data_IF_682172585063
#
_entry.id   IF_682172585063
#
_cell.length_a   1.000
_cell.length_b   1.000
_cell.length_c   1.000
_cell.angle_alpha   90.00
_cell.angle_beta   90.00
_cell.angle_gamma   90.00
#
_symmetry.space_group_name_H-M   'P 1'
#
loop_
_entity.id
_entity.type
_entity.pdbx_description
1 polymer ?
#
# COMPACT_ATOMS: atom_id res chain seq x y z
N UNK A 1 -80.47 -1.95 -60.29
CA UNK A 1 -81.01 -2.89 -61.63
C UNK A 1 -79.53 -4.25 -61.83
N UNK A 2 -81.11 -5.22 -61.68
CA UNK A 2 -79.98 -6.91 -61.79
C UNK A 2 -79.61 -7.00 -60.89
N UNK A 3 -79.62 -8.44 -60.16
CA UNK A 3 -79.90 -9.58 -60.31
C UNK A 3 -79.46 -10.54 -61.20
N UNK A 4 -78.32 -11.73 -61.04
CA UNK A 4 -78.75 -12.55 -60.83
C UNK A 4 -77.80 -13.60 -60.51
N UNK A 5 -76.51 -14.35 -59.35
CA UNK A 5 -77.27 -15.44 -59.05
C UNK A 5 -76.65 -16.70 -60.34
N UNK A 6 -75.70 -17.46 -59.25
CA UNK A 6 -75.58 -18.98 -59.52
C UNK A 6 -74.12 -19.42 -60.31
N UNK A 7 -73.54 -20.46 -60.00
CA UNK A 7 -73.75 -21.44 -59.14
C UNK A 7 -72.24 -21.88 -58.83
N UNK A 8 -72.17 -22.57 -57.64
CA UNK A 8 -71.01 -23.55 -57.29
C UNK A 8 -70.33 -24.29 -58.15
N UNK A 9 -68.74 -24.90 -57.32
CA UNK A 9 -68.79 -25.52 -56.58
C UNK A 9 -66.75 -26.05 -56.12
N UNK A 10 -66.83 -26.52 -54.92
CA UNK A 10 -65.84 -27.35 -54.74
C UNK A 10 -64.12 -26.95 -54.23
N UNK A 11 -64.01 -26.91 -53.20
CA UNK A 11 -62.25 -27.54 -52.39
C UNK A 11 -61.52 -26.36 -52.63
N UNK A 12 -61.05 -25.30 -51.54
CA UNK A 12 -60.33 -24.58 -51.90
C UNK A 12 -59.75 -24.09 -50.68
N UNK A 13 -58.73 -24.64 -49.57
CA UNK A 13 -57.99 -24.22 -48.30
C UNK A 13 -57.83 -22.74 -48.44
N UNK A 14 -57.83 -21.85 -47.45
CA UNK A 14 -56.67 -20.89 -47.28
C UNK A 14 -56.63 -20.79 -45.72
N UNK A 15 -55.40 -20.57 -45.65
CA UNK A 15 -54.74 -20.14 -44.95
C UNK A 15 -54.73 -19.76 -43.49
N UNK A 16 -54.37 -20.43 -42.36
CA UNK A 16 -54.92 -19.71 -40.65
C UNK A 16 -53.36 -19.52 -40.37
N UNK A 17 -52.78 -18.42 -41.12
CA UNK A 17 -51.55 -17.67 -40.25
C UNK A 17 -51.68 -17.34 -39.16
N UNK A 18 -51.88 -17.88 -38.47
CA UNK A 18 -50.94 -17.67 -36.64
C UNK A 18 -51.01 -16.28 -36.39
N UNK A 19 -51.91 -16.33 -35.43
CA UNK A 19 -52.15 -14.81 -34.06
C UNK A 19 -50.29 -14.88 -33.83
N UNK A 20 -49.53 -15.75 -33.66
CA UNK A 20 -48.68 -16.65 -32.72
C UNK A 20 -47.41 -15.16 -33.09
N UNK A 21 -47.51 -14.84 -34.45
CA UNK A 21 -46.39 -14.32 -35.32
C UNK A 21 -46.67 -12.73 -34.64
N UNK A 22 -47.52 -12.05 -34.68
CA UNK A 22 -48.45 -11.13 -33.98
C UNK A 22 -48.03 -10.38 -32.49
N UNK A 23 -48.15 -11.60 -31.88
CA UNK A 23 -47.68 -11.27 -30.64
C UNK A 23 -46.14 -11.64 -30.62
N UNK A 24 -45.25 -12.26 -31.03
CA UNK A 24 -43.86 -12.22 -31.06
C UNK A 24 -42.96 -10.74 -31.76
N UNK A 25 -43.86 -10.08 -32.90
CA UNK A 25 -43.33 -8.84 -33.04
C UNK A 25 -43.50 -7.98 -32.01
N UNK A 26 -45.18 -7.71 -31.08
CA UNK A 26 -45.16 -7.59 -30.43
C UNK A 26 -44.41 -7.14 -29.57
N UNK A 27 -43.70 -7.82 -28.89
CA UNK A 27 -42.89 -8.65 -27.90
C UNK A 27 -41.39 -8.06 -28.31
N UNK A 28 -41.21 -8.38 -29.42
CA UNK A 28 -39.60 -7.47 -29.77
C UNK A 28 -39.76 -5.87 -29.62
N UNK A 29 -41.04 -5.16 -29.87
CA UNK A 29 -41.16 -3.78 -30.28
C UNK A 29 -40.76 -3.59 -28.89
N UNK A 30 -41.98 -3.90 -28.01
CA UNK A 30 -41.44 -3.24 -26.97
C UNK A 30 -40.57 -3.75 -25.88
N UNK A 31 -39.54 -4.73 -26.19
CA UNK A 31 -38.07 -4.89 -25.50
C UNK A 31 -37.35 -4.02 -25.78
N UNK A 32 -37.61 -4.00 -27.22
CA UNK A 32 -36.26 -2.76 -27.99
C UNK A 32 -36.60 -1.15 -27.24
N UNK A 33 -38.11 -0.81 -27.29
CA UNK A 33 -38.37 0.29 -26.32
C UNK A 33 -37.52 0.53 -25.49
N UNK A 34 -37.92 -0.45 -24.43
CA UNK A 34 -37.07 -0.75 -22.83
C UNK A 34 -36.14 -0.05 -23.08
N UNK A 35 -35.40 -0.91 -23.73
CA UNK A 35 -33.75 -1.18 -23.80
C UNK A 35 -33.17 0.75 -24.15
N UNK A 36 -33.95 1.19 -25.34
CA UNK A 36 -33.38 2.16 -25.85
C UNK A 36 -34.09 3.31 -24.74
N UNK A 37 -34.91 3.05 -24.34
CA UNK A 37 -35.21 4.12 -22.61
C UNK A 37 -33.96 4.02 -21.98
N UNK A 38 -33.38 2.63 -21.72
CA UNK A 38 -32.65 2.28 -20.58
C UNK A 38 -31.45 3.05 -20.85
N UNK A 39 -31.04 2.90 -22.13
CA UNK A 39 -29.77 3.85 -22.69
C UNK A 39 -29.64 4.77 -22.38
N UNK A 40 -30.95 5.46 -22.86
CA UNK A 40 -31.43 6.82 -22.98
C UNK A 40 -31.30 7.45 -21.45
N UNK A 41 -31.67 6.69 -20.39
CA UNK A 41 -31.53 7.70 -19.14
C UNK A 41 -30.43 7.10 -18.15
N UNK A 42 -29.30 5.87 -18.78
CA UNK A 42 -28.00 5.91 -18.65
C UNK A 42 -26.77 6.59 -18.89
N UNK A 43 -27.41 7.35 -20.08
CA UNK A 43 -26.30 8.65 -20.40
C UNK A 43 -26.88 9.74 -20.07
N UNK A 44 -27.94 10.16 -19.65
CA UNK A 44 -28.53 11.09 -18.68
C UNK A 44 -27.36 11.14 -16.88
N UNK A 45 -28.02 9.92 -16.53
CA UNK A 45 -27.36 10.18 -15.40
C UNK A 45 -26.08 9.60 -16.01
N UNK A 46 -25.26 9.08 -16.27
CA UNK A 46 -24.19 9.77 -16.33
C UNK A 46 -23.02 11.41 -17.18
N UNK A 47 -24.20 11.66 -17.75
CA UNK A 47 -23.88 12.96 -18.31
C UNK A 47 -24.15 14.07 -16.78
N UNK A 48 -25.16 13.63 -16.30
CA UNK A 48 -25.65 14.74 -14.97
C UNK A 48 -24.29 14.13 -13.63
N UNK A 49 -23.84 13.02 -13.80
CA UNK A 49 -22.68 12.60 -12.40
C UNK A 49 -21.38 13.32 -13.67
N UNK A 50 -20.75 13.55 -14.03
CA UNK A 50 -20.16 14.05 -14.89
C UNK A 50 -19.80 15.36 -14.73
N UNK A 51 -21.45 16.63 -14.78
CA UNK A 51 -21.41 17.61 -14.32
C UNK A 51 -21.56 17.86 -12.64
N UNK A 52 -21.54 16.96 -12.19
CA UNK A 52 -21.71 17.25 -10.55
C UNK A 52 -20.07 17.03 -9.93
N UNK A 53 -19.21 16.21 -10.74
CA UNK A 53 -17.96 16.41 -10.15
C UNK A 53 -17.05 17.69 -10.19
N UNK A 54 -17.74 18.35 -11.43
CA UNK A 54 -16.48 19.77 -11.43
C UNK A 54 -17.35 21.07 -10.61
N UNK A 55 -18.27 20.32 -9.48
CA UNK A 55 -18.63 21.81 -8.78
C UNK A 55 -18.68 21.32 -7.47
N UNK A 56 -18.11 20.41 -6.86
CA UNK A 56 -17.73 19.61 -5.30
C UNK A 56 -16.74 20.44 -4.92
N UNK A 57 -15.05 21.02 -5.51
CA UNK A 57 -14.22 21.20 -5.00
C UNK A 57 -14.05 23.05 -5.94
N UNK A 58 -14.41 23.95 -5.00
CA UNK A 58 -13.58 25.35 -5.53
C UNK A 58 -15.03 26.66 -5.55
N UNK A 59 -15.48 26.58 -4.42
CA UNK A 59 -15.52 28.38 -4.42
C UNK A 59 -14.73 28.99 -3.10
N UNK A 60 -13.75 29.76 -3.30
CA UNK A 60 -13.12 30.42 -2.64
C UNK A 60 -12.79 31.91 -3.45
N UNK A 61 -13.56 32.94 -3.77
CA UNK A 61 -13.23 34.12 -4.70
C UNK A 61 -11.70 34.74 -4.37
N UNK A 62 -11.48 35.44 -5.62
CA UNK A 62 -10.85 36.68 -6.05
C UNK A 62 -10.24 37.07 -7.30
N UNK A 63 -11.52 38.05 -7.66
CA UNK A 63 -11.45 38.87 -8.84
C UNK A 63 -9.82 38.82 -9.86
N UNK A 64 -10.22 39.02 -11.43
CA UNK A 64 -9.26 39.70 -12.42
C UNK A 64 -8.45 39.31 -13.10
N UNK A 65 -7.98 38.42 -14.40
CA UNK A 65 -6.83 38.75 -14.92
C UNK A 65 -6.42 38.05 -16.03
N UNK A 66 -6.66 38.66 -17.33
CA UNK A 66 -6.27 38.58 -18.65
C UNK A 66 -6.20 37.12 -19.05
N UNK A 67 -6.73 36.82 -20.40
CA UNK A 67 -6.52 35.84 -20.92
C UNK A 67 -5.05 35.78 -20.97
N UNK A 68 -4.38 34.44 -20.77
CA UNK A 68 -3.01 33.96 -21.67
C UNK A 68 -3.01 32.75 -22.04
N UNK A 69 -3.05 32.60 -23.09
CA UNK A 69 -3.36 31.44 -23.89
C UNK A 69 -2.06 30.50 -23.62
N UNK A 70 -1.85 29.81 -22.57
CA UNK A 70 -1.03 28.76 -22.30
C UNK A 70 -1.24 27.59 -23.20
N UNK A 71 -0.28 26.99 -23.88
CA UNK A 71 -0.22 26.17 -24.49
C UNK A 71 -0.01 24.82 -23.95
N UNK A 72 -0.44 23.75 -23.63
CA UNK A 72 -0.25 22.93 -22.86
C UNK A 72 1.16 22.23 -22.91
N UNK A 73 1.47 22.46 -21.84
CA UNK A 73 2.77 21.29 -21.16
C UNK A 73 2.67 20.25 -21.38
N UNK A 74 3.71 19.56 -22.28
CA UNK A 74 3.23 17.87 -22.52
C UNK A 74 3.05 17.02 -21.21
N UNK A 75 2.26 16.52 -20.36
CA UNK A 75 2.34 15.39 -19.54
C UNK A 75 3.86 14.65 -20.05
N UNK A 76 4.92 14.28 -18.76
CA UNK A 76 5.19 13.66 -18.98
C UNK A 76 5.50 12.24 -19.29
N UNK A 77 5.51 12.06 -20.48
CA UNK A 77 5.03 10.86 -20.97
C UNK A 77 6.26 9.44 -20.09
N UNK A 78 5.64 8.86 -19.28
CA UNK A 78 6.66 8.23 -18.57
C UNK A 78 7.07 6.71 -20.02
N UNK A 79 8.54 7.01 -20.20
CA UNK A 79 8.83 6.07 -20.90
C UNK A 79 9.18 4.79 -19.92
N UNK A 80 8.08 4.05 -19.61
CA UNK A 80 8.09 2.81 -19.08
C UNK A 80 9.52 2.20 -20.00
N UNK A 81 10.86 1.72 -19.35
CA UNK A 81 11.69 0.96 -19.90
C UNK A 81 11.09 -0.16 -20.69
N UNK A 82 11.46 0.39 -22.20
CA UNK A 82 11.01 -1.30 -23.10
C UNK A 82 12.08 -2.28 -22.68
N UNK A 83 10.97 -3.22 -21.90
CA UNK A 83 11.86 -4.38 -21.26
C UNK A 83 11.77 -4.97 -22.51
N UNK A 84 12.93 -5.12 -23.81
CA UNK A 84 12.21 -6.10 -24.75
C UNK A 84 13.16 -7.65 -23.61
N UNK A 85 13.32 -7.84 -22.52
CA UNK A 85 13.04 -9.02 -22.31
C UNK A 85 12.25 -9.20 -21.43
N UNK A 86 11.55 -10.73 -21.86
CA UNK A 86 10.51 -11.28 -20.35
C UNK A 86 10.81 -10.71 -19.18
N UNK A 87 10.39 -10.35 -17.74
CA UNK A 87 11.06 -10.42 -16.64
C UNK A 87 11.54 -11.87 -16.12
N UNK A 88 12.78 -11.45 -16.01
CA UNK A 88 13.69 -12.39 -15.78
C UNK A 88 13.21 -12.99 -14.38
N UNK A 89 12.24 -13.77 -14.12
CA UNK A 89 12.45 -14.42 -13.02
C UNK A 89 13.32 -15.12 -12.23
N UNK A 90 14.28 -14.78 -11.13
CA UNK A 90 15.18 -15.43 -10.61
C UNK A 90 15.28 -16.44 -9.84
N UNK A 91 14.06 -17.11 -9.94
CA UNK A 91 13.93 -18.47 -9.82
C UNK A 91 13.57 -19.02 -10.84
N UNK A 92 14.13 -20.59 -11.18
CA UNK A 92 13.91 -21.65 -12.41
C UNK A 92 13.06 -22.32 -11.71
N UNK A 93 12.14 -22.60 -10.48
CA UNK A 93 10.90 -22.59 -9.77
C UNK A 93 9.75 -22.29 -10.20
N UNK A 94 9.52 -23.14 -11.47
CA UNK A 94 7.97 -22.67 -12.09
C UNK A 94 6.05 -22.45 -10.92
N UNK A 95 6.64 -22.59 -9.48
CA UNK A 95 5.54 -23.14 -8.83
C UNK A 95 6.44 -22.23 -7.36
N UNK A 96 7.60 -21.59 -7.41
CA UNK A 96 8.24 -21.29 -6.23
C UNK A 96 8.45 -22.18 -5.18
N UNK A 97 8.64 -23.42 -5.48
CA UNK A 97 9.08 -24.39 -4.35
C UNK A 97 10.45 -24.28 -3.99
N UNK A 98 10.92 -24.08 -3.22
CA UNK A 98 11.81 -23.92 -2.10
C UNK A 98 12.33 -25.64 -1.33
N UNK A 99 13.36 -25.80 -1.52
CA UNK A 99 13.69 -27.37 -1.02
C UNK A 99 14.02 -26.92 0.92
N UNK A 100 14.57 -25.08 1.44
CA UNK A 100 14.72 -25.30 2.69
C UNK A 100 14.16 -23.91 3.18
N UNK A 101 14.16 -23.18 2.72
CA UNK A 101 13.36 -21.51 2.77
C UNK A 101 13.26 -20.58 1.56
N UNK A 102 12.24 -19.94 1.98
CA UNK A 102 12.08 -18.95 1.35
C UNK A 102 12.16 -17.40 1.47
N UNK A 103 12.43 -16.19 0.63
CA UNK A 103 12.01 -15.32 0.69
C UNK A 103 11.39 -13.98 0.22
N UNK A 104 10.30 -13.48 0.32
CA UNK A 104 9.29 -12.84 -0.64
C UNK A 104 9.33 -11.34 -0.32
N UNK A 105 9.51 -10.35 -0.99
CA UNK A 105 9.92 -9.08 -1.01
C UNK A 105 9.79 -8.28 -1.91
N UNK A 106 8.70 -6.56 -2.03
CA UNK A 106 8.91 -5.90 -3.26
C UNK A 106 10.02 -5.32 -3.64
N UNK A 107 10.52 -5.75 -3.43
CA UNK A 107 12.05 -5.15 -3.94
C UNK A 107 13.34 -6.04 -4.83
N UNK A 108 12.89 -7.03 -5.64
CA UNK A 108 13.62 -7.34 -6.70
C UNK A 108 14.42 -8.25 -6.38
N UNK A 109 15.26 -9.31 -6.90
CA UNK A 109 16.06 -9.99 -6.62
C UNK A 109 17.33 -9.13 -5.45
N UNK A 110 17.71 -7.80 -5.31
CA UNK A 110 18.42 -7.96 -4.10
C UNK A 110 18.08 -8.39 -2.70
N UNK A 111 17.29 -7.65 -2.23
CA UNK A 111 16.84 -7.73 -0.94
C UNK A 111 16.09 -9.10 -0.37
N UNK A 112 15.33 -9.48 -1.27
CA UNK A 112 14.81 -11.20 -0.80
C UNK A 112 16.41 -12.17 -1.21
N UNK A 113 17.15 -11.50 -1.59
CA UNK A 113 18.85 -12.53 -1.70
C UNK A 113 19.46 -12.14 -0.38
N UNK A 114 19.62 -10.83 -0.02
CA UNK A 114 19.85 -10.81 1.23
C UNK A 114 19.39 -11.69 2.46
N UNK A 115 17.67 -11.50 2.18
CA UNK A 115 17.32 -12.53 3.67
C UNK A 115 17.62 -13.90 3.07
N UNK A 116 17.57 -14.68 2.25
CA UNK A 116 18.25 -15.51 1.89
C UNK A 116 19.35 -16.28 2.13
N UNK A 117 20.10 -15.22 1.75
CA UNK A 117 21.94 -15.53 1.92
C UNK A 117 22.12 -15.39 3.87
N UNK A 118 21.10 -14.38 4.30
CA UNK A 118 21.33 -14.80 5.67
C UNK A 118 21.33 -16.13 6.54
N UNK A 119 19.72 -17.01 5.73
CA UNK A 119 19.78 -17.85 6.33
C UNK A 119 20.78 -19.25 5.67
N UNK A 120 20.90 -19.30 4.53
CA UNK A 120 21.38 -19.69 3.57
C UNK A 120 23.12 -19.76 3.91
N UNK A 121 23.62 -18.71 3.65
CA UNK A 121 25.07 -19.10 3.67
C UNK A 121 25.61 -18.70 5.54
N UNK A 122 24.87 -17.75 5.86
CA UNK A 122 25.29 -17.00 7.20
C UNK A 122 24.76 -18.53 8.61
N UNK A 123 23.82 -18.93 8.02
CA UNK A 123 23.62 -19.74 9.35
C UNK A 123 22.34 -19.13 9.99
N UNK A 124 21.92 -18.02 9.84
CA UNK A 124 20.77 -17.02 10.12
C UNK A 124 20.14 -17.59 11.06
N UNK A 125 18.56 -17.10 11.60
CA UNK A 125 17.38 -17.45 11.51
C UNK A 125 16.48 -16.82 10.90
N UNK A 126 14.99 -17.13 10.90
CA UNK A 126 14.36 -16.29 9.96
C UNK A 126 13.64 -14.95 10.20
N UNK A 127 14.21 -14.76 11.36
CA UNK A 127 13.97 -13.28 11.84
C UNK A 127 15.31 -12.08 11.43
N UNK A 128 16.58 -12.73 11.84
CA UNK A 128 17.85 -12.15 10.76
C UNK A 128 17.39 -12.25 8.96
N UNK A 129 16.99 -12.65 8.24
CA UNK A 129 16.91 -12.85 7.13
C UNK A 129 15.46 -11.74 7.29
N UNK A 130 14.36 -11.81 7.94
CA UNK A 130 13.51 -10.78 7.47
C UNK A 130 13.92 -8.92 8.33
N UNK A 131 14.94 -9.13 9.17
CA UNK A 131 15.41 -7.92 9.68
C UNK A 131 16.00 -7.06 7.93
N UNK A 132 17.20 -8.12 7.98
CA UNK A 132 17.56 -7.74 6.57
C UNK A 132 17.46 -7.42 5.45
N UNK A 133 15.92 -8.57 5.17
CA UNK A 133 15.44 -7.83 3.89
C UNK A 133 14.64 -6.54 3.53
N UNK A 134 13.95 -6.25 5.29
CA UNK A 134 13.48 -4.99 5.36
C UNK A 134 14.09 -3.94 5.28
N UNK A 135 15.35 -4.09 5.79
CA UNK A 135 16.14 -2.96 6.07
C UNK A 135 16.39 -2.73 4.45
N UNK A 136 16.82 -3.46 3.63
CA UNK A 136 17.09 -3.30 2.09
C UNK A 136 15.58 -3.25 1.26
N UNK A 137 14.94 -3.35 1.93
CA UNK A 137 13.36 -3.16 0.83
C UNK A 137 12.90 -1.59 1.29
N UNK A 138 12.67 -0.96 2.38
CA UNK A 138 12.60 -0.10 2.74
C UNK A 138 13.56 0.77 1.84
N UNK A 139 14.26 0.67 1.81
CA UNK A 139 15.64 1.59 1.18
C UNK A 139 15.45 1.34 -0.76
N UNK A 140 14.75 0.71 -0.75
CA UNK A 140 14.78 0.05 -2.57
C UNK A 140 13.80 0.76 -2.39
N UNK A 141 12.74 0.71 -2.00
CA UNK A 141 11.23 1.05 -2.07
C UNK A 141 11.51 2.40 -0.93
N UNK A 142 11.75 3.16 -0.72
CA UNK A 142 11.79 4.29 0.38
C UNK A 142 10.56 5.55 0.24
N UNK A 143 9.80 5.13 -0.66
CA UNK A 143 8.63 5.90 -0.84
C UNK A 143 7.58 5.04 -0.18
N UNK A 144 7.55 3.58 0.42
CA UNK A 144 6.78 3.32 1.13
C UNK A 144 7.11 2.98 2.38
N UNK A 145 7.83 2.69 2.90
CA UNK A 145 8.55 2.57 4.18
C UNK A 145 9.86 3.07 4.44
N UNK A 146 10.33 2.87 5.77
CA UNK A 146 12.35 3.38 5.77
C UNK A 146 11.93 3.28 7.74
N UNK A 147 13.87 3.74 7.91
CA UNK A 147 14.29 3.81 9.17
C UNK A 147 13.68 4.93 10.34
N UNK A 148 12.77 5.60 9.68
CA UNK A 148 11.88 7.01 9.99
C UNK A 148 10.82 6.53 9.80
N UNK A 149 10.20 5.06 9.42
CA UNK A 149 8.48 5.07 9.82
C UNK A 149 8.25 3.96 11.11
N UNK A 150 7.51 2.73 10.98
CA UNK A 150 7.58 1.79 11.85
C UNK A 150 6.46 0.74 11.18
N UNK A 151 6.42 -0.75 11.66
CA UNK A 151 6.40 -2.02 10.83
C UNK A 151 5.30 -2.48 12.28
N UNK A 152 4.67 -3.69 11.46
CA UNK A 152 4.15 -4.91 12.87
C UNK A 152 4.47 -6.14 12.01
N UNK A 153 5.02 -7.15 13.12
CA UNK A 153 5.82 -7.99 12.29
C UNK A 153 5.12 -9.31 13.65
N UNK A 154 4.34 -10.73 12.46
CA UNK A 154 3.87 -11.56 13.29
C UNK A 154 4.91 -12.86 13.05
N UNK A 155 5.34 -13.41 14.38
CA UNK A 155 6.43 -14.66 14.17
C UNK A 155 5.47 -15.63 14.50
N UNK A 156 5.72 -16.86 13.90
CA UNK A 156 5.37 -18.30 14.10
C UNK A 156 6.40 -19.45 14.72
N UNK A 157 6.58 -19.27 15.90
CA UNK A 157 7.69 -20.08 16.33
C UNK A 157 7.06 -21.70 16.57
N UNK A 158 7.60 -22.51 15.23
CA UNK A 158 7.30 -23.99 15.24
C UNK A 158 7.71 -25.21 16.34
N UNK A 159 8.74 -24.57 17.25
CA UNK A 159 9.44 -24.96 18.08
C UNK A 159 8.22 -24.76 19.59
N UNK A 160 7.47 -24.01 19.43
CA UNK A 160 6.43 -23.49 20.71
C UNK A 160 5.11 -24.12 20.09
N UNK A 161 4.91 -24.05 18.71
CA UNK A 161 3.55 -24.08 18.43
C UNK A 161 2.99 -22.60 18.80
N UNK A 162 3.41 -21.51 18.64
CA UNK A 162 3.23 -20.19 19.08
C UNK A 162 3.48 -19.19 18.59
N UNK A 163 2.92 -18.32 17.78
CA UNK A 163 3.39 -16.93 17.79
C UNK A 163 2.88 -15.61 18.43
N UNK A 164 3.66 -14.60 18.07
CA UNK A 164 3.84 -13.36 18.64
C UNK A 164 3.41 -11.92 17.45
N UNK A 165 3.63 -11.02 18.57
CA UNK A 165 3.33 -9.98 17.26
C UNK A 165 4.22 -8.65 18.26
N UNK A 166 5.17 -8.09 17.20
CA UNK A 166 5.81 -7.00 17.68
C UNK A 166 5.12 -5.75 17.11
N UNK A 167 4.99 -4.73 17.98
CA UNK A 167 4.22 -3.61 16.92
C UNK A 167 5.40 -2.60 17.53
N UNK A 168 5.67 -2.35 16.60
CA UNK A 168 6.49 -0.75 16.19
C UNK A 168 6.06 -0.08 15.40
N UNK A 169 5.03 0.52 14.94
CA UNK A 169 4.11 1.23 14.89
C UNK A 169 4.66 2.68 15.46
N UNK A 170 4.18 3.88 15.20
CA UNK A 170 4.74 5.03 15.33
C UNK A 170 3.64 5.08 16.38
N UNK A 171 4.30 6.25 17.33
CA UNK A 171 3.42 6.77 18.25
C UNK A 171 3.92 8.24 18.47
N UNK A 172 2.07 8.81 18.66
CA UNK A 172 2.38 10.66 18.81
C UNK A 172 3.32 10.75 19.89
N UNK A 173 3.79 12.22 19.33
CA UNK A 173 4.71 13.09 20.14
C UNK A 173 3.87 13.07 21.73
N UNK A 174 4.22 13.20 22.67
CA UNK A 174 3.89 13.62 23.80
C UNK A 174 2.80 15.35 24.04
N UNK A 175 3.27 15.82 23.24
CA UNK A 175 2.73 17.38 23.24
C UNK A 175 1.87 17.17 22.31
N UNK A 176 1.83 16.27 21.39
CA UNK A 176 0.37 15.74 20.61
C UNK A 176 -1.07 16.43 20.82
N UNK A 177 -1.67 16.97 20.29
CA UNK A 177 -3.31 17.04 20.99
C UNK A 177 -3.93 16.81 19.48
N UNK A 178 -5.59 16.55 20.09
CA UNK A 178 -6.69 16.91 19.56
C UNK A 178 -7.17 17.64 18.31
N UNK A 179 -6.66 18.89 18.53
CA UNK A 179 -6.80 19.93 17.66
C UNK A 179 -5.56 20.43 16.97
N UNK A 180 -4.49 19.32 17.05
CA UNK A 180 -3.18 20.05 16.50
C UNK A 180 -2.92 20.37 15.02
N UNK A 181 -3.73 19.80 14.06
CA UNK A 181 -4.28 19.35 12.76
C UNK A 181 -5.12 21.09 12.28
N UNK A 182 -6.13 21.58 13.01
CA UNK A 182 -7.04 22.51 12.92
C UNK A 182 -6.31 24.05 12.13
N UNK A 183 -6.67 23.96 11.28
CA UNK A 183 -5.87 24.39 9.63
C UNK A 183 -4.65 24.36 9.36
N UNK A 184 -4.05 23.09 9.75
CA UNK A 184 -2.46 22.68 9.34
C UNK A 184 -2.71 21.29 8.45
N UNK A 185 -1.82 20.96 7.75
CA UNK A 185 -1.81 19.81 6.88
C UNK A 185 -1.35 18.62 8.07
N UNK A 186 -1.95 17.81 8.53
CA UNK A 186 -1.47 15.94 8.70
C UNK A 186 -0.75 15.21 7.85
N UNK A 187 -0.36 15.68 6.49
CA UNK A 187 0.28 14.88 6.14
C UNK A 187 1.72 15.40 4.92
N UNK A 188 1.97 16.66 5.56
CA UNK A 188 3.01 17.30 4.99
C UNK A 188 3.98 17.65 6.26
N UNK A 189 4.98 17.97 6.33
CA UNK A 189 5.55 18.68 7.08
C UNK A 189 6.13 18.00 8.54
N UNK A 190 6.83 18.62 9.48
CA UNK A 190 7.36 18.12 10.73
C UNK A 190 6.26 17.56 11.96
N UNK A 191 5.10 18.33 11.82
CA UNK A 191 3.74 17.92 12.63
C UNK A 191 3.64 16.81 12.23
N UNK A 192 3.78 16.55 10.68
CA UNK A 192 2.90 15.40 10.72
C UNK A 192 3.83 13.85 10.89
N UNK A 193 4.97 13.72 11.24
CA UNK A 193 5.78 13.26 12.19
C UNK A 193 4.98 12.69 13.33
N UNK A 194 4.64 11.28 13.15
CA UNK A 194 4.71 10.11 14.61
C UNK A 194 6.48 9.49 15.14
N UNK A 195 6.38 9.18 16.16
CA UNK A 195 8.03 8.88 16.29
C UNK A 195 8.49 7.51 15.94
N UNK A 196 9.53 7.63 15.36
CA UNK A 196 9.66 6.34 14.81
C UNK A 196 9.76 5.00 15.50
N UNK A 197 9.51 3.93 14.72
CA UNK A 197 9.34 2.62 15.59
C UNK A 197 10.28 1.46 14.83
N UNK A 198 10.48 1.64 13.57
CA UNK A 198 11.45 0.52 12.73
C UNK A 198 12.04 0.08 13.67
N UNK A 199 13.65 0.52 13.89
CA UNK A 199 14.92 0.42 14.32
C UNK A 199 14.71 -0.44 15.60
N UNK A 200 13.63 0.42 16.62
CA UNK A 200 13.73 -0.11 17.91
C UNK A 200 12.67 -1.80 18.05
N UNK A 201 11.74 -1.78 16.98
CA UNK A 201 11.15 -3.07 16.89
C UNK A 201 12.05 -4.03 16.60
N UNK A 202 12.62 -3.80 14.89
CA UNK A 202 14.06 -4.45 14.70
C UNK A 202 14.78 -4.89 15.34
N UNK A 203 15.53 -4.44 16.33
CA UNK A 203 15.87 -4.41 17.63
C UNK A 203 15.36 -5.78 18.43
N UNK A 204 14.10 -5.43 19.06
CA UNK A 204 13.28 -6.15 19.89
C UNK A 204 12.94 -7.75 19.12
N UNK A 205 12.79 -7.68 17.76
CA UNK A 205 12.89 -8.78 17.28
C UNK A 205 13.92 -9.76 16.62
N UNK A 206 15.07 -9.18 16.93
CA UNK A 206 16.43 -9.63 16.83
C UNK A 206 16.79 -10.37 18.43
N UNK A 207 16.40 -9.35 19.54
CA UNK A 207 16.72 -10.38 20.55
C UNK A 207 15.91 -11.43 21.40
N UNK A 208 14.35 -11.52 20.02
CA UNK A 208 13.73 -12.73 20.83
C UNK A 208 14.42 -13.92 19.78
N UNK A 209 14.60 -13.75 18.64
CA UNK A 209 14.61 -14.68 17.95
C UNK A 209 16.11 -14.46 16.39
N UNK A 210 17.24 -13.56 16.57
CA UNK A 210 17.90 -13.41 16.03
C UNK A 210 19.04 -14.39 16.97
N UNK A 211 20.24 -14.76 15.58
CA UNK A 211 21.47 -15.22 15.65
C UNK A 211 22.31 -14.91 15.38
N UNK A 212 22.26 -14.23 14.08
CA UNK A 212 23.26 -13.50 13.94
C UNK A 212 24.01 -12.25 14.12
N UNK A 213 25.38 -11.36 14.52
CA UNK A 213 25.30 -10.13 15.19
C UNK A 213 24.73 -9.15 14.30
N UNK A 214 24.12 -8.04 15.01
CA UNK A 214 23.02 -6.65 14.46
C UNK A 214 23.72 -6.56 13.68
N UNK A 215 25.26 -5.98 13.58
CA UNK A 215 26.30 -5.38 12.68
C UNK A 215 25.61 -5.57 11.62
N UNK A 216 26.07 -7.58 11.36
CA UNK A 216 25.98 -7.72 10.03
C UNK A 216 24.78 -8.00 9.14
N UNK A 217 23.62 -7.78 9.65
CA UNK A 217 22.09 -7.66 9.44
C UNK A 217 22.38 -6.00 8.54
N UNK A 218 23.16 -5.27 8.86
CA UNK A 218 23.18 -3.99 8.06
C UNK A 218 23.60 -3.84 7.23
N UNK A 219 25.02 -4.71 7.41
CA UNK A 219 26.26 -4.63 6.21
C UNK A 219 25.84 -4.41 4.64
N UNK A 220 24.73 -5.80 4.28
CA UNK A 220 24.34 -6.04 2.75
C UNK A 220 23.81 -4.51 2.40
N UNK A 221 22.55 -4.26 3.17
CA UNK A 221 22.12 -2.70 2.75
C UNK A 221 22.87 -1.38 3.09
N UNK A 222 24.21 -1.45 3.56
CA UNK A 222 25.33 0.08 3.96
C UNK A 222 25.57 -0.60 2.73
N UNK A 223 26.45 -1.74 2.19
CA UNK A 223 26.75 -1.63 1.07
C UNK A 223 26.03 -1.03 -0.49
N UNK A 224 24.60 -1.49 -0.02
CA UNK A 224 23.57 -1.41 -1.25
C UNK A 224 23.82 0.23 -1.23
N UNK A 225 23.64 1.14 -0.76
CA UNK A 225 23.28 2.56 0.07
C UNK A 225 24.84 2.77 -0.82
N UNK A 226 26.21 2.76 -0.72
CA UNK A 226 26.93 3.47 -0.92
C UNK A 226 27.37 2.66 -2.46
N UNK A 227 27.84 1.70 -2.43
CA UNK A 227 27.77 1.19 -4.23
C UNK A 227 26.43 1.62 -5.25
N UNK A 228 25.49 1.69 -4.51
CA UNK A 228 24.36 2.07 -5.48
C UNK A 228 23.55 1.26 -6.08
N UNK A 229 21.85 0.87 -6.50
CA UNK A 229 21.16 0.52 -6.53
C UNK A 229 20.78 0.80 -8.07
N UNK A 230 19.90 -0.31 -8.67
CA UNK A 230 18.59 0.17 -9.80
C UNK A 230 17.48 0.66 -9.22
N UNK A 231 17.18 1.86 -9.75
CA UNK A 231 16.06 2.50 -9.30
C UNK A 231 15.25 1.36 -9.79
N UNK A 232 13.73 0.46 -9.42
CA UNK A 232 12.87 0.15 -9.42
C UNK A 232 11.63 0.89 -9.89
N UNK A 233 10.58 0.20 -10.77
CA UNK A 233 10.00 0.72 -11.79
C UNK A 233 8.32 1.36 -10.48
N UNK A 234 8.61 0.82 -9.26
CA UNK A 234 7.40 1.55 -8.43
C UNK A 234 7.45 2.80 -7.46
N UNK A 235 9.21 3.03 -7.42
CA UNK A 235 9.84 4.43 -6.84
C UNK A 235 10.10 4.97 -8.02
N UNK A 236 10.11 4.79 -9.29
CA UNK A 236 10.25 5.81 -10.11
C UNK A 236 8.59 6.19 -10.43
N UNK A 237 7.61 5.60 -10.48
CA UNK A 237 6.32 6.24 -10.90
C UNK A 237 5.78 7.34 -9.21
N UNK A 238 6.43 6.50 -8.26
CA UNK A 238 6.23 7.67 -7.12
C UNK A 238 6.92 8.85 -7.14
N UNK A 239 8.21 8.81 -7.56
CA UNK A 239 8.84 10.28 -7.85
C UNK A 239 8.19 11.34 -8.90
N UNK A 240 7.97 10.37 -10.13
CA UNK A 240 6.75 11.10 -11.25
C UNK A 240 5.34 11.81 -10.27
N UNK A 241 4.81 10.87 -9.90
CA UNK A 241 3.96 10.99 -8.66
C UNK A 241 3.50 12.42 -8.44
N UNK A 242 4.40 12.78 -7.26
CA UNK A 242 4.92 13.52 -6.16
C UNK A 242 6.01 14.71 -6.18
N UNK A 243 5.98 15.02 -7.80
CA UNK A 243 6.73 16.30 -8.38
C UNK A 243 6.68 17.32 -7.92
N UNK A 244 5.30 17.84 -7.66
CA UNK A 244 5.20 19.89 -6.98
C UNK A 244 6.01 19.26 -5.22
N UNK A 245 5.52 18.12 -4.48
CA UNK A 245 5.78 17.91 -3.27
C UNK A 245 7.17 18.01 -3.09
N UNK A 246 8.08 17.10 -3.80
CA UNK A 246 9.50 17.17 -4.37
C UNK A 246 9.88 18.20 -4.51
N UNK A 247 9.97 19.15 -5.41
CA UNK A 247 10.21 20.46 -5.52
C UNK A 247 10.24 21.42 -4.78
N UNK A 248 9.70 21.09 -3.97
CA UNK A 248 9.73 22.32 -2.71
C UNK A 248 10.25 21.48 -1.31
N UNK A 249 10.69 20.59 -1.55
CA UNK A 249 11.68 20.02 -0.45
C UNK A 249 13.38 19.46 -0.90
N UNK A 250 13.84 20.60 -0.33
CA UNK A 250 15.49 20.80 -0.81
C UNK A 250 15.92 19.18 -0.83
N UNK A 251 15.89 18.69 0.40
CA UNK A 251 16.53 17.31 1.29
C UNK A 251 16.23 16.07 0.12
N UNK A 252 14.85 15.80 -0.12
CA UNK A 252 14.23 15.21 -1.53
C UNK A 252 14.88 15.57 -3.22
N UNK A 253 14.45 16.69 -3.38
CA UNK A 253 15.81 17.21 -4.48
C UNK A 253 16.48 16.45 -4.61
N UNK A 254 17.72 16.71 -3.77
CA UNK A 254 19.53 16.89 -3.38
C UNK A 254 19.19 14.87 -3.37
N UNK A 255 18.72 14.22 -2.97
CA UNK A 255 18.75 12.79 -3.14
C UNK A 255 17.95 12.10 -4.11
N UNK A 256 16.57 12.86 -4.99
CA UNK A 256 16.29 11.97 -6.14
C UNK A 256 16.64 12.38 -7.09
N UNK A 257 17.31 13.73 -7.54
CA UNK A 257 17.67 14.30 -9.06
C UNK A 257 18.57 13.66 -9.43
N UNK A 258 18.85 13.04 -10.26
CA UNK A 258 19.78 12.64 -11.20
C UNK A 258 20.63 13.71 -11.51
N UNK A 259 22.13 14.00 -11.04
CA UNK A 259 22.93 15.01 -11.49
C UNK A 259 23.64 15.06 -12.92
N UNK A 260 23.41 13.79 -13.34
CA UNK A 260 23.72 13.78 -15.03
C UNK A 260 22.86 14.81 -15.73
N UNK A 261 21.43 14.30 -15.29
CA UNK A 261 20.75 14.58 -16.60
C UNK A 261 19.76 16.11 -15.81
N UNK A 262 19.23 16.15 -14.59
CA UNK A 262 19.08 17.32 -13.56
C UNK A 262 17.34 17.45 -13.05
N UNK A 263 17.22 15.93 -13.66
CA UNK A 263 15.75 15.05 -14.11
C UNK A 263 15.75 14.93 -12.41
N UNK A 264 14.50 13.84 -12.14
CA UNK A 264 14.53 12.79 -11.40
C UNK A 264 14.79 11.55 -11.78
N UNK A 265 15.63 10.82 -11.23
CA UNK A 265 16.10 9.47 -11.68
C UNK A 265 15.25 8.51 -11.50
N UNK A 266 14.61 8.16 -13.15
CA UNK A 266 14.05 7.56 -13.51
C UNK A 266 14.57 5.43 -13.55
N UNK A 267 13.55 4.75 -13.52
CA UNK A 267 13.61 3.25 -14.04
C UNK A 267 14.70 2.70 -14.67
N UNK A 268 15.71 1.84 -14.24
CA UNK A 268 17.17 1.44 -14.59
C UNK A 268 18.34 2.40 -14.22
N UNK A 269 18.11 3.69 -13.64
CA UNK A 269 18.83 4.22 -13.24
C UNK A 269 19.36 4.02 -12.02
N UNK A 270 20.95 4.26 -11.81
CA UNK A 270 21.81 3.99 -10.25
C UNK A 270 21.38 5.23 -9.52
N UNK A 271 21.09 4.74 -8.04
CA UNK A 271 20.75 5.67 -6.85
C UNK A 271 21.72 5.56 -6.15
N UNK A 272 22.22 6.25 -5.42
CA UNK A 272 23.15 6.40 -4.38
C UNK A 272 22.45 7.20 -3.05
N UNK A 273 22.65 6.69 -2.06
CA UNK A 273 22.10 7.35 -0.58
C UNK A 273 23.13 7.30 0.35
N UNK A 274 24.71 8.00 0.12
CA UNK A 274 25.72 7.89 0.84
C UNK A 274 25.18 8.34 2.41
N UNK A 275 24.59 9.49 2.87
CA UNK A 275 23.84 9.93 4.00
C UNK A 275 23.00 8.81 4.98
N UNK A 276 22.00 8.25 4.00
CA UNK A 276 21.83 7.16 4.95
C UNK A 276 22.69 6.06 5.57
N UNK A 277 23.44 5.36 3.90
CA UNK A 277 24.72 4.79 4.86
C UNK A 277 25.69 4.63 5.54
N UNK A 278 25.96 6.35 6.09
CA UNK A 278 26.41 6.76 7.27
C UNK A 278 25.36 6.46 8.41
N UNK A 279 24.20 7.04 8.20
CA UNK A 279 23.23 6.11 9.57
C UNK A 279 23.31 5.28 9.75
N UNK A 280 23.05 4.28 8.71
CA UNK A 280 23.14 2.91 9.55
C UNK A 280 24.63 2.07 9.79
N UNK A 281 25.17 3.04 9.27
CA UNK A 281 26.64 2.65 10.47
C UNK A 281 26.81 2.85 11.29
N UNK A 282 26.28 4.00 11.82
CA UNK A 282 26.33 4.27 13.04
C UNK A 282 25.69 3.60 14.18
N UNK A 283 24.18 3.42 13.86
CA UNK A 283 23.19 1.83 14.32
C UNK A 283 23.85 0.88 14.30
N UNK A 284 24.65 0.37 13.65
CA UNK A 284 25.48 -0.80 13.29
C UNK A 284 26.58 -0.82 14.73
N UNK A 285 27.33 0.15 14.83
CA UNK A 285 28.73 0.26 15.54
C UNK A 285 28.29 0.44 16.79
N UNK A 286 27.17 1.45 17.08
CA UNK A 286 26.98 2.07 18.28
C UNK A 286 25.29 1.18 18.89
N UNK A 287 24.68 0.39 17.97
CA UNK A 287 23.66 -0.12 18.22
C UNK A 287 22.52 0.70 18.32
N UNK A 288 21.32 0.55 18.43
CA UNK A 288 19.92 0.93 18.13
C UNK A 288 19.80 2.32 19.10
N UNK A 289 20.14 2.40 20.35
CA UNK A 289 20.27 3.78 21.16
C UNK A 289 20.82 4.96 20.50
N UNK A 290 22.04 4.44 19.32
CA UNK A 290 22.44 5.85 18.34
C UNK A 290 21.31 6.64 17.80
N UNK A 291 20.11 5.87 17.44
CA UNK A 291 18.48 6.88 17.32
C UNK A 291 17.72 7.02 18.24
N UNK A 292 17.57 6.71 19.12
CA UNK A 292 16.76 6.81 20.21
C UNK A 292 17.34 7.71 21.58
N UNK A 293 18.89 7.36 21.77
CA UNK A 293 18.99 8.61 22.68
C UNK A 293 20.69 8.22 22.54
N UNK A 294 21.22 8.48 21.74
CA UNK A 294 22.44 8.72 21.32
C UNK A 294 22.79 9.77 20.11
N UNK A 295 24.04 9.00 19.83
CA UNK A 295 24.90 10.47 18.06
C UNK A 295 23.71 10.67 17.22
N UNK A 296 22.62 10.22 16.90
CA UNK A 296 22.08 10.66 15.64
C UNK A 296 20.83 11.51 16.28
N UNK A 297 20.36 11.31 17.73
CA UNK A 297 19.20 11.37 18.30
C UNK A 297 18.80 13.37 18.05
N UNK A 298 19.59 14.26 18.57
CA UNK A 298 19.61 15.31 18.49
C UNK A 298 19.48 15.77 17.49
N UNK A 299 20.27 15.53 15.94
CA UNK A 299 20.03 15.66 14.20
C UNK A 299 18.95 15.20 14.01
N UNK A 300 17.80 13.93 14.44
CA UNK A 300 16.74 13.70 14.15
C UNK A 300 15.97 15.01 15.11
N UNK A 301 15.78 14.88 15.73
CA UNK A 301 15.05 15.90 16.39
C UNK A 301 14.61 17.64 16.29
N UNK A 302 16.03 17.60 15.41
CA UNK A 302 16.44 18.86 14.89
C UNK A 302 15.79 19.27 13.70
N UNK A 303 16.01 18.52 12.61
CA UNK A 303 15.38 18.17 11.77
C UNK A 303 14.25 18.06 11.72
N UNK A 304 13.29 17.62 12.26
CA UNK A 304 12.23 17.44 12.58
C UNK A 304 11.17 18.65 12.83
N UNK A 305 11.66 19.13 14.03
CA UNK A 305 11.54 20.64 14.49
C UNK A 305 11.58 22.10 13.45
N UNK A 306 13.01 21.80 12.94
CA UNK A 306 13.12 22.70 11.23
C UNK A 306 11.79 22.66 10.69
N UNK A 307 11.44 21.63 10.51
CA UNK A 307 10.24 21.00 10.30
C UNK A 307 8.88 21.78 10.30
N UNK A 308 8.98 21.96 11.67
CA UNK A 308 7.77 22.46 12.45
C UNK A 308 7.07 21.27 13.20
N UNK A 309 8.13 20.35 13.29
CA UNK A 309 7.65 19.23 13.88
C UNK A 309 7.23 19.04 16.13
N UNK A 310 7.15 18.25 16.84
CA UNK A 310 6.65 18.35 18.13
C UNK A 310 7.68 17.67 18.55
N UNK A 311 8.19 16.87 18.23
CA UNK A 311 9.23 15.51 18.48
C UNK A 311 10.18 16.15 19.36
N UNK A 312 10.15 15.38 20.70
CA UNK A 312 11.77 15.95 21.46
C UNK A 312 12.71 14.71 21.93
N UNK A 313 13.56 14.92 22.62
CA UNK A 313 14.82 13.76 22.69
C UNK A 313 14.22 13.05 23.55
N UNK A 314 13.05 13.62 24.46
CA UNK A 314 12.74 12.33 25.63
C UNK A 314 11.35 12.02 24.89
N UNK A 315 11.02 12.15 23.80
CA UNK A 315 9.97 11.32 23.15
C UNK A 315 10.85 10.02 22.29
N UNK A 316 12.13 10.21 21.73
CA UNK A 316 12.50 9.21 20.94
C UNK A 316 13.36 8.25 22.29
N UNK A 317 13.78 8.67 22.91
CA UNK A 317 14.41 8.10 24.35
C UNK A 317 12.90 7.28 25.16
N UNK A 318 11.75 7.83 25.07
CA UNK A 318 10.59 6.84 25.45
C UNK A 318 10.05 5.63 24.75
N UNK A 319 10.48 5.95 23.55
CA UNK A 319 9.70 4.66 22.66
C UNK A 319 9.92 3.30 22.79
N UNK A 320 9.14 2.96 22.92
CA UNK A 320 9.36 1.46 22.85
C UNK A 320 8.66 0.49 22.00
N UNK A 321 8.88 -0.86 21.36
CA UNK A 321 7.94 -1.32 20.54
C UNK A 321 7.73 -2.88 21.24
N UNK A 322 6.27 -2.77 21.94
CA UNK A 322 6.01 -4.32 22.49
C UNK A 322 5.75 -5.89 21.74
N UNK A 323 5.88 -6.71 22.37
CA UNK A 323 5.66 -7.63 21.68
C UNK A 323 4.52 -8.28 22.58
N UNK A 324 3.33 -8.67 21.78
CA UNK A 324 2.08 -9.20 22.26
C UNK A 324 1.64 -10.22 21.57
N UNK A 325 0.45 -10.69 22.60
CA UNK A 325 0.20 -11.85 21.40
C UNK A 325 -1.04 -11.99 20.37
N UNK A 326 -0.91 -12.38 19.34
CA UNK A 326 -1.87 -12.19 17.93
C UNK A 326 -2.74 -12.22 17.93
N UNK A 327 -3.78 -12.03 17.49
CA UNK A 327 -5.18 -12.28 17.33
C UNK A 327 -5.00 -13.72 16.56
N UNK A 328 -5.57 -14.17 17.23
CA UNK A 328 -5.80 -15.98 17.01
C UNK A 328 -7.52 -15.93 16.21
N UNK A 329 -7.05 -16.75 14.95
CA UNK A 329 -8.88 -16.97 14.32
C UNK A 329 -8.51 -18.60 13.35
N UNK A 330 -9.65 -19.59 14.36
CA UNK A 330 -9.88 -20.12 14.33
C UNK A 330 -10.69 -20.59 12.56
N UNK A 331 -10.13 -20.74 11.68
CA UNK A 331 -10.67 -21.30 10.17
C UNK A 331 -11.40 -22.12 10.26
N UNK A 332 -10.54 -23.30 10.61
CA UNK A 332 -11.43 -24.71 10.37
C UNK A 332 -11.24 -25.72 11.74
N UNK A 333 -10.90 -26.95 11.06
CA UNK A 333 -10.53 -27.80 12.62
C UNK A 333 -8.75 -28.10 12.18
N UNK A 334 -8.43 -27.70 11.45
CA UNK A 334 -6.78 -27.64 11.28
C UNK A 334 -6.09 -26.80 10.96
N UNK A 335 -6.89 -25.48 10.84
CA UNK A 335 -6.37 -24.18 9.84
C UNK A 335 -6.58 -23.24 11.17
N UNK A 336 -5.31 -22.46 11.38
CA UNK A 336 -5.37 -21.00 12.38
C UNK A 336 -4.87 -19.73 11.72
N UNK A 337 -5.44 -18.75 11.83
CA UNK A 337 -4.53 -17.76 11.31
C UNK A 337 -4.23 -16.70 12.48
N UNK A 338 -2.71 -16.36 12.53
CA UNK A 338 -2.26 -15.70 13.46
C UNK A 338 -1.76 -13.87 12.57
N UNK A 339 -2.68 -13.23 13.53
CA UNK A 339 -2.91 -11.60 12.83
C UNK A 339 -2.48 -11.04 13.53
N UNK A 340 -1.70 -9.56 12.52
CA UNK A 340 -1.73 -8.21 13.77
C UNK A 340 -2.86 -8.12 14.86
N UNK A 341 -2.73 -7.32 15.97
CA UNK A 341 -3.96 -6.92 17.09
C UNK A 341 -3.63 -5.28 16.90
N UNK A 342 -4.74 -4.87 17.15
CA UNK A 342 -4.94 -3.16 17.08
C UNK A 342 -3.67 -3.20 17.29
N UNK A 343 -2.97 -1.60 16.85
CA UNK A 343 -3.84 -0.73 15.82
C UNK A 343 -3.98 -1.50 14.74
N UNK A 344 -3.45 -2.28 14.76
CA UNK A 344 -3.80 -3.09 13.50
C UNK A 344 -4.81 -3.29 12.77
N UNK A 345 -5.45 -3.41 11.22
CA UNK A 345 -6.57 -3.77 11.47
C UNK A 345 -6.30 -5.38 10.68
N UNK A 346 -5.67 -6.24 11.20
CA UNK A 346 -5.78 -7.61 11.29
C UNK A 346 -7.19 -8.21 11.76
N UNK A 347 -7.97 -7.52 12.91
CA UNK A 347 -8.88 -8.11 13.39
C UNK A 347 -10.16 -8.12 12.35
N UNK A 348 -9.88 -7.25 11.30
CA UNK A 348 -10.59 -7.42 10.20
C UNK A 348 -10.91 -8.98 9.25
N UNK A 349 -11.90 -9.78 9.75
CA UNK A 349 -11.26 -11.15 9.10
C UNK A 349 -13.30 -12.07 9.23
N UNK A 350 -13.76 -12.38 8.06
CA UNK A 350 -14.71 -13.37 7.89
C UNK A 350 -14.91 -14.32 7.36
N UNK A 351 -15.89 -15.17 7.40
CA UNK A 351 -15.88 -16.27 6.84
C UNK A 351 -17.02 -17.13 5.83
N UNK A 352 -16.21 -17.74 5.00
CA UNK A 352 -16.99 -18.12 3.84
C UNK A 352 -18.21 -17.94 3.23
N UNK A 353 -18.11 -18.77 1.72
CA UNK A 353 -18.42 -18.10 0.26
C UNK A 353 -19.73 -18.34 -0.52
N UNK A 354 -20.30 -17.62 -1.06
CA UNK A 354 -20.71 -17.63 -2.71
C UNK A 354 -20.48 -16.54 -3.38
N UNK A 355 -19.28 -15.99 -4.05
CA UNK A 355 -18.50 -15.12 -3.80
C UNK A 355 -18.24 -13.76 -3.75
N UNK A 356 -18.65 -13.09 -5.23
CA UNK A 356 -18.58 -11.75 -4.83
C UNK A 356 -19.55 -10.57 -3.82
N UNK A 357 -20.34 -10.80 -4.12
CA UNK A 357 -21.89 -10.07 -3.47
C UNK A 357 -22.02 -10.58 -1.70
N UNK A 358 -21.08 -11.62 -1.27
CA UNK A 358 -20.92 -11.94 0.06
C UNK A 358 -19.51 -11.09 0.27
N UNK A 359 -18.48 -11.50 -0.47
CA UNK A 359 -17.57 -10.79 -0.24
C UNK A 359 -17.28 -9.38 0.23
N UNK A 360 -18.42 -8.75 -0.64
CA UNK A 360 -18.82 -6.87 -0.34
C UNK A 360 -19.12 -6.63 0.92
N UNK A 361 -20.53 -7.60 0.76
CA UNK A 361 -21.15 -7.35 2.29
C UNK A 361 -19.99 -7.60 3.30
N UNK A 362 -19.57 -8.77 3.38
CA UNK A 362 -18.54 -9.06 4.78
C UNK A 362 -17.39 -7.93 4.90
N UNK A 363 -17.08 -7.06 3.67
CA UNK A 363 -16.08 -5.78 3.72
C UNK A 363 -16.82 -4.85 4.48
N UNK A 364 -18.25 -4.43 4.07
CA UNK A 364 -19.27 -3.71 4.42
C UNK A 364 -19.53 -3.91 6.14
N UNK A 365 -19.77 -4.97 6.26
CA UNK A 365 -19.91 -4.87 7.82
C UNK A 365 -18.20 -5.04 8.57
N UNK A 366 -17.37 -5.74 8.23
CA UNK A 366 -15.67 -5.82 9.06
C UNK A 366 -15.80 -3.53 8.87
N UNK A 367 -15.64 -3.23 7.70
CA UNK A 367 -15.01 -1.98 7.93
C UNK A 367 -16.60 -0.90 8.64
N UNK A 368 -17.56 -0.77 8.87
CA UNK A 368 -18.24 -0.54 9.72
C UNK A 368 -18.00 -0.67 10.95
N UNK A 369 -17.52 -1.48 11.60
CA UNK A 369 -17.20 -2.15 12.67
C UNK A 369 -15.68 -1.13 13.05
N UNK A 370 -14.78 -1.19 11.99
CA UNK A 370 -13.14 -1.10 12.20
C UNK A 370 -13.18 1.07 12.60
N UNK A 371 -14.74 1.71 12.57
CA UNK A 371 -14.80 3.13 13.45
C UNK A 371 -14.27 2.72 14.74
N UNK A 372 -15.03 1.88 15.46
CA UNK A 372 -15.02 1.67 16.82
C UNK A 372 -13.36 1.43 17.43
N UNK A 373 -12.25 1.18 16.33
CA UNK A 373 -11.24 0.69 17.15
C UNK A 373 -10.17 1.94 17.14
N UNK A 374 -9.48 1.78 18.30
CA UNK A 374 -8.40 2.74 18.55
C UNK A 374 -7.02 2.20 19.42
N UNK A 375 -6.10 3.11 19.89
CA UNK A 375 -5.15 2.06 20.40
C UNK A 375 -5.47 2.13 22.28
N UNK A 376 -5.42 1.06 23.02
CA UNK A 376 -5.93 0.88 23.90
C UNK A 376 -7.35 -0.28 23.83
N UNK A 377 -8.18 -0.69 22.92
CA UNK A 377 -9.21 -1.42 22.81
C UNK A 377 -8.32 -3.28 22.90
N UNK A 378 -7.17 -3.21 22.61
CA UNK A 378 -6.62 -4.97 23.42
C UNK A 378 -6.26 -5.56 24.08
N UNK A 379 -6.97 -4.66 25.35
CA UNK A 379 -7.21 -5.43 26.79
C UNK A 379 -8.60 -6.05 26.99
N UNK A 380 -9.60 -5.09 26.73
CA UNK A 380 -11.24 -5.69 26.55
C UNK A 380 -12.30 -5.77 26.15
N UNK A 381 -12.26 -5.55 24.79
CA UNK A 381 -13.55 -5.34 23.69
C UNK A 381 -13.40 -5.93 22.34
N UNK A 382 -12.05 -6.64 22.16
CA UNK A 382 -12.21 -7.41 20.86
C UNK A 382 -12.25 -8.95 20.88
N UNK A 383 -12.60 -9.57 22.15
CA UNK A 383 -12.87 -11.07 22.07
C UNK A 383 -14.02 -11.22 22.70
N UNK A 384 -15.34 -10.68 23.16
CA UNK A 384 -16.15 -11.11 23.71
C UNK A 384 -17.48 -10.76 22.97
N UNK A 385 -17.07 -10.71 21.93
CA UNK A 385 -18.89 -10.07 20.74
C UNK A 385 -18.67 -11.13 19.47
N UNK A 386 -18.19 -12.53 19.83
CA UNK A 386 -18.26 -13.40 18.63
C UNK A 386 -19.01 -14.52 18.86
#
# INVERSE_FOLDING_TARGET
>A
MEYKLNHINKNGKMSHISQSRMLIVSTFLICSLIIALGVVLGLKIYKDDNQNKNTICGEAGSEGGESVTTTPTPTPTIRLPTTTGTPQFVSESIEGHYRYAAVASDAGPPCSTIGTDMMARRGGSVVDAAIATLLCQCIHNFHSCGIGGGFFMTVYERSKRAAYTILAREMAPADANETMYVGRSSTEGGLAVGIPGEIRGLWEAHQIGGKLPWKDLLQPTIKLLKEGYTVGIPVAIAMAGQTEVIKRQQGLRDLITNPQTGNFYVAGETIKMPKLARTLEIIADEGVDAFYNGTLTKDIVADIRDAGGIITEKDLAGYTAPTKDPLVIKLNKNETIYSSILPSSGVVYQKEILTWHRIIEAFKFAYAKRTSLSDGDAEDDALDRS
#
